data_IF_087668661939
#
_entry.id   IF_087668661939
#
_cell.length_a   1.000
_cell.length_b   1.000
_cell.length_c   1.000
_cell.angle_alpha   90.00
_cell.angle_beta   90.00
_cell.angle_gamma   90.00
#
_symmetry.space_group_name_H-M   'P 1'
#
loop_
_entity.id
_entity.type
_entity.pdbx_description
1 polymer ?
#
# COMPACT_ATOMS: atom_id res chain seq x y z
N UNK A 1 16.09 13.45 -2.43
CA UNK A 1 16.27 12.48 -3.71
C UNK A 1 15.27 10.65 -3.29
N UNK A 2 14.53 10.78 -4.55
CA UNK A 2 13.96 9.20 -4.60
C UNK A 2 15.11 8.10 -4.76
N UNK A 3 15.37 7.50 -4.58
CA UNK A 3 16.60 6.13 -4.28
C UNK A 3 15.56 4.98 -5.40
N UNK A 4 15.73 4.56 -6.65
CA UNK A 4 15.16 3.02 -7.08
C UNK A 4 15.51 1.83 -6.07
N UNK A 5 14.89 1.11 -5.79
CA UNK A 5 15.27 -0.13 -5.23
C UNK A 5 14.77 -1.23 -6.48
N UNK A 6 15.54 -2.75 -6.24
CA UNK A 6 15.29 -3.23 -7.36
C UNK A 6 14.63 -4.54 -6.74
N UNK A 7 13.48 -4.99 -7.58
CA UNK A 7 12.82 -6.63 -7.20
C UNK A 7 12.36 -6.84 -8.08
N UNK A 8 12.43 -8.37 -8.36
CA UNK A 8 11.53 -8.95 -9.83
C UNK A 8 10.53 -8.51 -10.04
N UNK A 9 9.52 -8.44 -9.52
CA UNK A 9 7.73 -8.31 -9.30
C UNK A 9 7.65 -6.84 -9.08
N UNK A 10 8.26 -5.76 -8.67
CA UNK A 10 8.39 -4.63 -8.17
C UNK A 10 9.12 -3.75 -8.78
N UNK A 11 8.52 -2.14 -9.08
CA UNK A 11 9.18 -1.15 -8.88
C UNK A 11 9.21 -0.53 -7.66
N UNK A 12 10.16 -0.43 -6.85
CA UNK A 12 10.27 0.51 -5.87
C UNK A 12 11.36 1.93 -5.67
N UNK A 13 10.64 2.70 -4.67
CA UNK A 13 11.73 4.17 -4.81
C UNK A 13 11.24 4.47 -3.20
N UNK A 14 12.64 4.76 -3.06
CA UNK A 14 12.89 5.06 -1.94
C UNK A 14 13.32 6.50 -1.44
N UNK A 15 12.37 7.60 -0.64
CA UNK A 15 12.93 8.70 -0.53
C UNK A 15 13.64 8.90 1.15
N UNK A 16 14.78 9.01 1.37
CA UNK A 16 15.33 9.63 2.39
C UNK A 16 15.22 10.46 3.58
N UNK A 17 14.89 11.31 2.62
CA UNK A 17 14.73 12.68 3.16
C UNK A 17 13.22 12.92 3.58
N UNK A 18 12.60 12.30 2.92
CA UNK A 18 10.65 12.23 3.26
C UNK A 18 10.19 11.00 3.96
N UNK A 19 11.46 10.43 4.26
CA UNK A 19 10.92 8.37 4.86
C UNK A 19 10.17 7.72 4.31
N UNK A 20 9.98 8.15 2.52
CA UNK A 20 8.65 7.74 2.03
C UNK A 20 9.02 6.38 1.20
N UNK A 21 8.75 5.44 1.38
CA UNK A 21 8.79 3.90 0.66
C UNK A 21 7.31 4.01 -0.63
N UNK A 22 7.53 3.94 -2.01
CA UNK A 22 6.60 3.90 -2.85
C UNK A 22 6.71 2.40 -3.74
N UNK A 23 5.41 1.77 -3.25
CA UNK A 23 5.97 0.40 -4.39
C UNK A 23 4.93 0.50 -5.47
N UNK A 24 5.07 -0.66 -6.50
CA UNK A 24 4.21 -0.85 -7.52
C UNK A 24 4.45 -2.11 -8.30
N UNK A 25 3.45 -2.84 -8.90
CA UNK A 25 3.49 -3.86 -8.92
C UNK A 25 3.53 -3.87 -10.38
N UNK A 26 4.42 -5.17 -10.90
CA UNK A 26 5.00 -5.15 -12.06
C UNK A 26 4.61 -6.68 -12.99
N UNK A 27 4.91 -6.57 -14.54
CA UNK A 27 4.98 -8.04 -14.78
C UNK A 27 4.08 -8.71 -14.40
N UNK A 28 4.24 -10.12 -15.32
CA UNK A 28 3.37 -11.33 -14.83
C UNK A 28 2.63 -11.94 -13.50
N UNK A 29 1.96 -11.54 -12.70
CA UNK A 29 1.29 -12.27 -11.79
C UNK A 29 2.00 -13.55 -11.49
N UNK A 30 2.89 -14.27 -10.01
CA UNK A 30 3.01 -15.45 -10.10
C UNK A 30 2.70 -15.33 -8.24
N UNK A 31 1.90 -16.39 -7.63
CA UNK A 31 1.83 -16.62 -6.00
C UNK A 31 3.19 -16.65 -5.58
N UNK A 32 4.04 -17.70 -6.50
CA UNK A 32 5.37 -17.93 -5.35
C UNK A 32 6.34 -16.37 -5.88
N UNK A 33 5.83 -15.16 -7.00
CA UNK A 33 6.72 -14.53 -6.87
C UNK A 33 6.18 -13.08 -6.03
N UNK A 34 4.78 -13.07 -5.41
CA UNK A 34 4.21 -12.45 -4.87
C UNK A 34 4.64 -12.17 -3.28
N UNK A 35 4.41 -13.44 -2.69
CA UNK A 35 4.69 -13.47 -0.87
C UNK A 35 6.27 -13.15 -0.79
N UNK A 36 7.09 -13.62 -1.99
CA UNK A 36 8.37 -12.61 -1.34
C UNK A 36 8.45 -11.60 -1.46
N UNK A 37 7.79 -10.84 -2.38
CA UNK A 37 7.86 -9.16 -2.40
C UNK A 37 7.04 -8.37 -1.52
N UNK A 38 5.68 -9.45 -1.18
CA UNK A 38 5.29 -8.46 -0.22
C UNK A 38 6.05 -8.57 1.56
N UNK A 39 6.60 -9.84 1.50
CA UNK A 39 7.66 -10.25 2.73
C UNK A 39 8.68 -8.66 2.85
N UNK A 40 8.88 -8.72 1.37
CA UNK A 40 10.47 -7.84 0.74
C UNK A 40 10.25 -6.29 1.32
N UNK A 41 8.78 -5.87 0.88
CA UNK A 41 8.08 -4.48 0.95
C UNK A 41 7.98 -4.50 2.43
N UNK A 42 7.20 -4.97 3.25
CA UNK A 42 7.39 -5.21 4.86
C UNK A 42 8.70 -4.81 5.47
N UNK A 43 9.54 -6.41 5.18
CA UNK A 43 11.03 -5.83 5.56
C UNK A 43 11.66 -4.50 5.28
N UNK A 44 11.52 -3.80 4.20
CA UNK A 44 11.78 -2.45 3.69
C UNK A 44 11.24 -1.58 4.93
N UNK A 45 9.97 -1.26 5.01
CA UNK A 45 9.56 -0.83 6.01
C UNK A 45 9.73 -0.82 7.44
N UNK A 46 10.25 -1.55 7.86
CA UNK A 46 10.89 -1.35 9.03
C UNK A 46 12.60 -1.15 9.01
N UNK A 47 13.38 -2.05 8.10
CA UNK A 47 14.31 -1.68 8.10
C UNK A 47 14.91 -0.21 7.65
N UNK A 48 13.96 0.86 7.05
CA UNK A 48 14.49 2.01 6.04
C UNK A 48 13.43 2.97 7.51
N UNK A 49 12.96 2.46 8.65
CA UNK A 49 11.76 3.17 9.48
C UNK A 49 11.15 4.46 8.64
N UNK A 50 10.61 3.34 7.69
CA UNK A 50 9.36 4.42 6.75
C UNK A 50 8.58 5.00 7.30
N UNK A 51 7.87 6.11 7.32
CA UNK A 51 7.48 6.74 7.92
C UNK A 51 5.58 6.92 6.45
N UNK A 52 6.08 7.45 5.77
CA UNK A 52 4.81 7.39 4.72
C UNK A 52 5.10 5.94 3.51
N UNK A 53 4.45 5.60 3.17
CA UNK A 53 3.88 4.30 2.31
C UNK A 53 3.12 4.58 1.09
N UNK A 54 3.69 4.38 0.09
CA UNK A 54 2.69 4.56 -1.32
C UNK A 54 2.32 3.02 -1.82
N UNK A 55 1.75 2.45 -1.46
CA UNK A 55 1.11 1.16 -2.06
C UNK A 55 0.50 1.41 -3.30
N UNK A 56 0.90 1.14 -4.58
CA UNK A 56 0.22 1.31 -5.81
C UNK A 56 -0.26 0.01 -6.34
N UNK A 57 -1.06 -0.41 -6.00
CA UNK A 57 -1.86 -1.53 -6.80
C UNK A 57 -2.32 -1.71 -8.04
N UNK A 58 -1.74 -0.36 -9.10
CA UNK A 58 -2.04 -0.70 -10.20
C UNK A 58 -0.87 -2.15 -10.93
N UNK A 59 -1.21 -2.74 -11.97
CA UNK A 59 -0.09 -3.78 -12.54
C UNK A 59 -0.32 -4.86 -11.80
N UNK A 60 -1.04 -5.10 -10.53
CA UNK A 60 -1.34 -6.27 -9.81
C UNK A 60 -2.54 -6.55 -10.19
N UNK A 61 -2.10 -8.44 -10.64
CA UNK A 61 -3.56 -9.00 -10.88
C UNK A 61 -4.41 -9.46 -9.95
N UNK A 62 -5.20 -10.53 -10.76
CA UNK A 62 -6.33 -10.98 -9.15
C UNK A 62 -5.42 -11.49 -7.89
N UNK A 63 -5.95 -11.00 -6.83
CA UNK A 63 -5.22 -11.42 -5.34
C UNK A 63 -6.08 -12.87 -5.28
N UNK A 64 -5.53 -13.93 -5.63
CA UNK A 64 -5.79 -15.29 -4.94
C UNK A 64 -6.39 -15.07 -3.24
N UNK A 65 -7.28 -16.12 -3.18
CA UNK A 65 -7.24 -16.27 -1.41
C UNK A 65 -6.08 -16.56 -0.66
N UNK A 66 -5.16 -17.16 -1.37
CA UNK A 66 -3.83 -17.51 -0.21
C UNK A 66 -2.94 -16.20 0.48
N UNK A 67 -2.95 -15.32 -1.19
CA UNK A 67 -2.46 -14.20 -1.08
C UNK A 67 -2.98 -13.36 0.31
N UNK A 68 -4.81 -13.15 0.24
CA UNK A 68 -5.32 -12.39 0.85
C UNK A 68 -5.22 -12.78 2.38
N UNK A 69 -5.28 -13.79 2.21
CA UNK A 69 -4.84 -14.47 3.74
C UNK A 69 -3.53 -14.22 4.42
N UNK A 70 -2.67 -14.30 3.42
CA UNK A 70 -0.86 -13.96 3.66
C UNK A 70 -1.16 -12.22 4.26
N UNK A 71 -1.67 -11.31 3.56
CA UNK A 71 -1.72 -9.88 3.80
C UNK A 71 -2.58 -9.86 5.47
N UNK A 72 -3.62 -10.70 5.48
CA UNK A 72 -4.52 -9.93 6.23
C UNK A 72 -3.90 -10.84 7.68
N UNK A 73 -3.42 -11.91 7.55
CA UNK A 73 -2.91 -12.74 8.77
C UNK A 73 -1.60 -12.46 9.54
N UNK A 74 -0.70 -12.49 8.55
CA UNK A 74 0.36 -11.90 8.79
C UNK A 74 1.38 -10.72 8.19
N UNK A 75 0.93 -10.51 7.03
CA UNK A 75 1.60 -9.26 6.97
C UNK A 75 1.00 -7.80 7.72
N UNK A 76 -0.51 -7.68 7.38
CA UNK A 76 -1.08 -6.62 7.97
C UNK A 76 -0.82 -6.27 9.33
N UNK A 77 -1.08 -7.93 10.51
CA UNK A 77 -0.53 -7.63 12.24
C UNK A 77 1.34 -6.94 12.32
N UNK A 78 1.85 -7.34 11.04
CA UNK A 78 2.85 -7.04 11.90
C UNK A 78 3.46 -5.10 11.52
N UNK A 79 2.78 -4.98 10.20
CA UNK A 79 2.89 -3.55 9.97
C UNK A 79 2.12 -2.57 10.94
N UNK A 80 1.02 -3.28 11.46
CA UNK A 80 0.30 -2.43 12.38
C UNK A 80 1.01 -1.65 13.37
N UNK A 81 1.82 -2.70 13.64
CA UNK A 81 3.10 -2.92 14.92
C UNK A 81 4.18 -1.46 14.75
N UNK A 82 4.23 -1.14 13.82
CA UNK A 82 5.51 -0.57 13.18
C UNK A 82 5.55 0.47 13.47
N UNK A 83 6.18 0.88 14.65
CA UNK A 83 6.12 2.13 15.45
C UNK A 83 6.12 3.81 14.24
N UNK A 84 6.80 3.66 13.40
CA UNK A 84 7.15 4.26 12.28
C UNK A 84 6.53 4.98 11.83
N UNK A 85 5.70 4.11 10.85
CA UNK A 85 4.68 4.73 10.53
C UNK A 85 3.86 5.28 10.38
N UNK A 86 3.41 6.28 9.38
CA UNK A 86 2.39 7.36 9.70
C UNK A 86 1.20 7.18 8.93
N UNK A 87 1.76 7.10 7.80
CA UNK A 87 0.54 7.56 6.81
C UNK A 87 0.53 6.39 5.50
N UNK A 88 -0.29 5.33 4.97
CA UNK A 88 -0.86 4.46 3.84
C UNK A 88 -1.58 4.89 2.86
N UNK A 89 -1.14 5.41 1.84
CA UNK A 89 -1.67 5.71 0.26
C UNK A 89 -1.84 4.75 -0.38
N UNK A 90 -3.13 4.09 -0.24
CA UNK A 90 -3.47 3.05 -1.63
C UNK A 90 -3.98 3.89 -2.86
N UNK A 91 -2.77 3.25 -3.98
CA UNK A 91 -3.54 3.64 -5.30
C UNK A 91 -3.81 2.62 -6.03
N UNK A 92 -5.53 3.02 -5.96
CA UNK A 92 -5.82 1.64 -6.75
C UNK A 92 -6.04 1.63 -7.73
N UNK A 93 -6.08 -0.10 -8.36
CA UNK A 93 -5.71 -0.16 -9.86
C UNK A 93 -7.54 -0.33 -10.45
N UNK A 94 -7.90 -0.61 -11.53
CA UNK A 94 -9.17 -0.49 -12.41
C UNK A 94 -9.85 -1.86 -12.11
N UNK A 95 -8.87 -2.59 -11.66
CA UNK A 95 -9.56 -4.28 -11.28
C UNK A 95 -10.53 -3.83 -10.03
N UNK A 96 -11.39 -3.38 -10.56
CA UNK A 96 -12.88 -4.31 -8.92
C UNK A 96 -12.80 -5.33 -8.09
N UNK A 97 -12.22 -6.52 -8.61
CA UNK A 97 -12.13 -7.43 -7.72
C UNK A 97 -10.97 -7.01 -6.96
N UNK A 98 -9.72 -6.76 -7.26
CA UNK A 98 -8.50 -6.39 -6.55
C UNK A 98 -8.94 -5.36 -5.31
N UNK A 99 -9.68 -3.88 -5.76
CA UNK A 99 -10.19 -3.25 -4.88
C UNK A 99 -11.19 -4.00 -3.57
N UNK A 100 -12.32 -4.65 -4.12
CA UNK A 100 -12.58 -5.44 -3.15
C UNK A 100 -12.08 -6.13 -2.18
N UNK A 101 -10.98 -6.91 -3.02
CA UNK A 101 -10.15 -7.85 -2.05
C UNK A 101 -9.41 -7.02 -0.97
N UNK A 102 -9.07 -5.64 -0.99
CA UNK A 102 -8.32 -5.13 -0.10
C UNK A 102 -9.35 -4.38 0.71
N UNK A 103 -10.54 -3.45 -0.09
CA UNK A 103 -11.54 -3.72 0.93
C UNK A 103 -11.79 -3.98 2.30
N UNK A 104 -11.55 -5.87 1.96
CA UNK A 104 -11.99 -6.83 2.67
C UNK A 104 -10.81 -6.61 3.93
N UNK A 105 -9.57 -6.85 3.55
CA UNK A 105 -8.20 -7.39 4.18
C UNK A 105 -8.04 -6.11 5.15
N UNK A 106 -8.63 -4.97 5.03
CA UNK A 106 -8.67 -3.72 5.61
C UNK A 106 -9.35 -3.30 6.58
N UNK A 107 -10.48 -3.81 6.20
CA UNK A 107 -12.16 -3.93 7.24
C UNK A 107 -11.45 -5.42 7.88
N UNK A 108 -11.04 -6.25 8.03
CA UNK A 108 -10.55 -7.12 8.71
C UNK A 108 -9.72 -6.66 9.57
N UNK A 109 -8.65 -5.93 9.88
CA UNK A 109 -7.43 -5.72 10.00
C UNK A 109 -7.46 -3.53 10.82
N UNK A 110 -8.79 -3.35 10.49
CA UNK A 110 -8.58 -1.80 10.68
C UNK A 110 -8.43 -1.17 12.09
N UNK A 111 -9.19 -2.02 13.09
CA UNK A 111 -8.63 -1.66 14.19
C UNK A 111 -7.45 -1.96 15.21
N UNK A 112 -6.28 -2.64 14.64
CA UNK A 112 -5.82 -2.58 14.61
C UNK A 112 -4.24 -1.72 14.31
N UNK A 113 -5.03 -0.83 13.03
CA UNK A 113 -4.34 0.25 12.52
C UNK A 113 -3.53 1.54 13.30
N UNK A 114 -2.29 1.48 13.57
CA UNK A 114 -2.15 2.94 14.11
C UNK A 114 -2.07 3.89 13.37
N UNK A 115 -1.61 4.14 12.16
CA UNK A 115 -2.07 5.02 10.85
C UNK A 115 -3.08 5.34 10.25
N UNK A 116 -2.92 6.08 9.46
CA UNK A 116 -3.72 6.66 8.75
C UNK A 116 -3.99 6.01 7.27
N UNK A 117 -5.01 5.62 6.78
CA UNK A 117 -5.18 5.02 5.42
C UNK A 117 -5.68 5.60 4.66
N UNK A 118 -5.74 5.91 3.10
CA UNK A 118 -6.26 6.83 2.18
C UNK A 118 -6.62 6.60 0.70
N UNK A 119 -7.22 6.23 -0.07
CA UNK A 119 -7.21 5.67 -1.21
C UNK A 119 -7.42 6.58 -2.42
N UNK A 120 -6.52 6.41 -3.54
CA UNK A 120 -6.50 7.13 -4.32
C UNK A 120 -6.34 7.10 -5.61
N UNK A 121 -6.82 7.42 -6.70
CA UNK A 121 -7.25 7.68 -8.14
C UNK A 121 -5.92 7.24 -8.87
N UNK A 122 -4.85 7.91 -8.19
CA UNK A 122 -3.61 8.17 -9.21
C UNK A 122 -2.40 8.32 -8.00
N UNK A 123 -1.24 7.88 -8.72
CA UNK A 123 0.04 8.22 -7.67
C UNK A 123 0.18 9.64 -7.23
N UNK A 124 0.08 10.55 -8.42
CA UNK A 124 0.55 12.09 -7.98
C UNK A 124 -0.70 12.62 -6.98
N UNK A 125 -1.86 12.30 -6.58
CA UNK A 125 -2.54 12.38 -5.69
C UNK A 125 -2.30 11.72 -3.96
N UNK A 126 -1.85 11.06 -4.29
CA UNK A 126 -1.26 9.96 -3.00
C UNK A 126 0.11 11.07 -3.09
N UNK A 127 0.91 11.32 -3.60
CA UNK A 127 2.06 12.01 -3.38
C UNK A 127 2.04 13.19 -2.47
N UNK A 128 0.94 13.72 -3.49
CA UNK A 128 0.35 15.46 -2.60
C UNK A 128 0.02 15.26 -0.83
N UNK A 129 -1.09 14.61 -1.12
CA UNK A 129 -1.02 14.00 0.49
C UNK A 129 -0.12 13.63 1.43
N UNK A 130 0.29 13.01 1.35
CA UNK A 130 1.90 13.05 1.91
C UNK A 130 2.33 14.05 2.37
N UNK A 131 2.99 15.27 0.80
CA UNK A 131 3.92 15.80 1.15
C UNK A 131 3.12 17.12 1.78
N UNK A 132 1.89 16.97 1.68
CA UNK A 132 0.98 18.58 2.18
C UNK A 132 -0.35 17.80 2.96
N UNK A 133 -0.03 17.27 4.32
CA UNK A 133 -0.60 16.72 4.55
C UNK A 133 -2.03 17.49 5.34
N UNK A 134 -1.44 19.18 5.21
CA UNK A 134 -2.69 20.16 5.94
C UNK A 134 -3.76 20.55 4.82
N UNK A 135 -3.43 19.72 3.36
CA UNK A 135 -4.36 19.85 2.42
C UNK A 135 -5.32 18.62 2.27
N UNK A 136 -4.88 17.65 2.85
CA UNK A 136 -5.61 16.63 3.46
C UNK A 136 -7.57 16.46 3.62
N UNK A 137 -8.22 16.80 2.59
CA UNK A 137 -9.54 16.75 2.20
C UNK A 137 -10.04 15.96 3.33
N UNK A 138 -11.30 16.80 4.05
CA UNK A 138 -12.28 16.19 5.45
C UNK A 138 -13.10 14.60 4.25
N UNK A 139 -13.03 14.77 3.57
CA UNK A 139 -13.51 13.95 2.26
C UNK A 139 -12.69 13.07 2.30
N UNK A 140 -11.62 12.84 2.62
CA UNK A 140 -10.50 12.19 1.70
C UNK A 140 -10.30 10.82 1.87
N UNK A 141 -11.35 10.33 3.15
CA UNK A 141 -11.17 8.83 3.40
C UNK A 141 -12.48 8.27 2.73
N UNK A 142 -12.49 8.48 1.50
CA UNK A 142 -14.21 7.82 0.88
C UNK A 142 -14.24 6.08 1.29
N UNK A 143 -14.75 5.74 1.47
CA UNK A 143 -14.61 3.94 1.99
C UNK A 143 -14.79 3.27 0.36
N UNK A 144 -14.00 2.36 0.05
CA UNK A 144 -13.86 1.71 -0.41
C UNK A 144 -14.85 1.78 -1.93
N UNK A 145 -16.25 1.05 -1.29
CA UNK A 145 -17.25 1.24 -2.45
C UNK A 145 -17.71 2.44 -2.59
N UNK A 146 -17.85 3.63 -2.30
CA UNK A 146 -17.50 4.46 -2.50
C UNK A 146 -16.91 5.36 -4.11
N UNK A 147 -15.44 4.92 -3.76
CA UNK A 147 -14.34 4.84 -4.24
C UNK A 147 -14.52 4.02 -5.49
N UNK A 148 -15.38 3.23 -5.91
CA UNK A 148 -15.56 2.23 -6.84
C UNK A 148 -16.90 3.21 -7.87
N UNK A 149 -17.62 3.19 -7.23
CA UNK A 149 -18.84 4.19 -7.49
C UNK A 149 -18.66 5.76 -8.26
N UNK A 150 -17.38 5.95 -7.70
CA UNK A 150 -17.22 7.64 -8.15
C UNK A 150 -15.88 7.03 -9.52
#
# INVERSE_FOLDING_TARGET
MMDALYFDSLTLFHDPALRLLYHRWRGTYNSHLFQPAVQHVQQLLGQLRIEYWIADLNGLPNLGLEDQFLISEQVLPQVARMPHLRQLALVLSSNVYNQLAVESILHLGNEHLRFDVQYFSDAASAFDWLINPTDAPATAAPSMAAGLVA
#
